data_IF_337274436606
#
_entry.id   IF_337274436606
#
_cell.length_a   1.000
_cell.length_b   1.000
_cell.length_c   1.000
_cell.angle_alpha   90.00
_cell.angle_beta   90.00
_cell.angle_gamma   90.00
#
_symmetry.space_group_name_H-M   'P 1'
#
loop_
_entity.id
_entity.type
_entity.pdbx_description
1 polymer ?
#
# COMPACT_ATOMS: atom_id res chain seq x y z
N UNK A 1 -102.81 -111.95 -79.77
CA UNK A 1 -102.84 -110.63 -78.61
C UNK A 1 -101.81 -110.88 -77.76
N UNK A 2 -100.49 -111.22 -78.05
CA UNK A 2 -99.38 -111.36 -76.86
C UNK A 2 -98.38 -110.66 -77.47
N UNK A 3 -98.17 -109.95 -78.29
CA UNK A 3 -97.03 -109.14 -79.00
C UNK A 3 -97.44 -107.59 -78.58
N UNK A 4 -98.21 -107.04 -78.76
CA UNK A 4 -98.63 -105.20 -78.66
C UNK A 4 -98.70 -104.87 -77.28
N UNK A 5 -99.05 -105.98 -75.95
CA UNK A 5 -98.65 -105.78 -74.96
C UNK A 5 -96.82 -105.81 -74.45
N UNK A 6 -95.97 -106.14 -74.74
CA UNK A 6 -94.59 -106.27 -75.08
C UNK A 6 -94.06 -104.89 -75.39
N UNK A 7 -95.13 -104.09 -76.54
CA UNK A 7 -94.11 -102.60 -76.81
C UNK A 7 -95.10 -101.66 -76.05
N UNK A 8 -96.05 -102.08 -75.94
CA UNK A 8 -96.49 -100.98 -74.61
C UNK A 8 -95.67 -100.79 -73.47
N UNK A 9 -95.28 -101.74 -72.91
CA UNK A 9 -94.18 -102.18 -71.40
C UNK A 9 -92.71 -101.65 -72.16
N UNK A 10 -92.77 -102.08 -73.31
CA UNK A 10 -91.29 -101.11 -74.03
C UNK A 10 -91.14 -99.41 -73.70
N UNK A 11 -92.41 -99.06 -74.65
CA UNK A 11 -92.69 -97.64 -74.34
C UNK A 11 -93.01 -97.20 -73.18
N UNK A 12 -93.44 -97.99 -71.97
CA UNK A 12 -93.60 -97.15 -70.64
C UNK A 12 -91.98 -97.18 -70.43
N UNK A 13 -91.39 -98.20 -70.29
CA UNK A 13 -89.75 -98.23 -69.85
C UNK A 13 -89.30 -96.71 -70.56
N UNK A 14 -89.48 -96.57 -71.48
CA UNK A 14 -88.37 -95.81 -72.40
C UNK A 14 -88.94 -94.19 -72.21
N UNK A 15 -90.53 -94.23 -71.08
CA UNK A 15 -91.18 -92.62 -70.72
C UNK A 15 -90.52 -92.66 -69.38
N UNK A 16 -90.16 -93.82 -68.56
CA UNK A 16 -89.90 -93.57 -67.17
C UNK A 16 -88.29 -93.24 -67.49
N UNK A 17 -87.67 -93.69 -68.26
CA UNK A 17 -85.89 -93.45 -68.90
C UNK A 17 -86.44 -91.57 -69.05
N UNK A 18 -87.18 -91.10 -70.04
CA UNK A 18 -86.92 -90.15 -70.76
C UNK A 18 -87.10 -88.78 -69.10
N UNK A 19 -87.96 -89.30 -68.12
CA UNK A 19 -88.43 -88.65 -67.18
C UNK A 19 -87.27 -88.51 -66.41
N UNK A 20 -86.67 -89.82 -65.79
CA UNK A 20 -85.36 -89.51 -64.94
C UNK A 20 -84.22 -89.32 -65.79
N UNK A 21 -84.16 -88.92 -67.30
CA UNK A 21 -83.06 -88.29 -67.75
C UNK A 21 -83.49 -86.85 -67.33
N UNK A 22 -84.51 -86.36 -67.72
CA UNK A 22 -85.05 -84.74 -67.46
C UNK A 22 -84.94 -84.43 -66.04
N UNK A 23 -85.09 -85.41 -64.99
CA UNK A 23 -85.22 -84.79 -63.47
C UNK A 23 -83.19 -84.87 -63.58
N UNK A 24 -82.28 -86.03 -63.91
CA UNK A 24 -80.72 -85.84 -64.10
C UNK A 24 -80.68 -84.42 -65.22
N UNK A 25 -81.17 -83.79 -65.68
CA UNK A 25 -80.91 -83.09 -66.80
C UNK A 25 -81.08 -81.73 -65.72
N UNK A 26 -82.36 -81.37 -65.50
CA UNK A 26 -82.19 -80.63 -64.19
C UNK A 26 -81.68 -79.98 -63.28
N UNK A 27 -81.44 -81.52 -62.66
CA UNK A 27 -80.53 -81.54 -61.00
C UNK A 27 -79.16 -81.12 -61.94
N UNK A 28 -78.39 -82.00 -62.76
CA UNK A 28 -77.39 -81.68 -63.45
C UNK A 28 -76.96 -79.72 -63.93
N UNK A 29 -78.28 -79.16 -64.40
CA UNK A 29 -78.28 -77.64 -64.17
C UNK A 29 -78.53 -76.83 -63.42
N UNK A 30 -79.15 -76.89 -62.11
CA UNK A 30 -79.43 -76.45 -60.78
C UNK A 30 -77.87 -76.56 -60.26
N UNK A 31 -76.99 -78.03 -60.01
CA UNK A 31 -75.66 -77.59 -59.51
C UNK A 31 -74.56 -77.12 -60.79
N UNK A 32 -74.97 -77.02 -61.74
CA UNK A 32 -74.00 -76.25 -62.65
C UNK A 32 -74.32 -74.60 -62.38
N UNK A 33 -75.60 -74.19 -62.31
CA UNK A 33 -75.76 -72.74 -61.82
C UNK A 33 -75.42 -72.54 -60.27
N UNK A 34 -75.86 -73.51 -59.37
CA UNK A 34 -75.45 -73.30 -58.07
C UNK A 34 -73.92 -72.82 -58.04
N UNK A 35 -72.83 -73.94 -58.74
CA UNK A 35 -71.03 -73.81 -58.66
C UNK A 35 -70.88 -72.36 -59.74
N UNK A 36 -71.76 -72.03 -60.42
CA UNK A 36 -71.61 -71.32 -61.27
C UNK A 36 -71.65 -69.31 -60.35
N UNK A 37 -72.31 -69.82 -59.60
CA UNK A 37 -72.72 -68.42 -58.70
C UNK A 37 -71.93 -68.86 -57.38
N UNK A 38 -71.31 -69.53 -56.84
CA UNK A 38 -70.62 -70.19 -55.72
C UNK A 38 -69.15 -69.17 -56.58
N UNK A 39 -68.69 -69.35 -57.89
CA UNK A 39 -67.68 -69.02 -58.08
C UNK A 39 -67.44 -67.70 -58.56
N UNK A 40 -69.30 -67.32 -58.85
CA UNK A 40 -68.98 -65.58 -59.06
C UNK A 40 -69.00 -65.13 -57.62
N UNK A 41 -69.45 -65.28 -56.92
CA UNK A 41 -69.05 -65.21 -55.19
C UNK A 41 -67.78 -65.33 -55.00
N UNK A 42 -67.26 -66.24 -55.24
CA UNK A 42 -65.50 -66.71 -54.63
C UNK A 42 -64.66 -65.33 -55.32
N UNK A 43 -64.73 -65.27 -56.88
CA UNK A 43 -64.64 -64.26 -57.87
C UNK A 43 -64.51 -62.80 -56.84
N UNK A 44 -65.99 -62.87 -56.27
CA UNK A 44 -66.09 -61.11 -56.13
C UNK A 44 -65.90 -60.89 -54.78
N UNK A 45 -65.54 -62.05 -53.97
CA UNK A 45 -64.45 -61.59 -52.62
C UNK A 45 -63.37 -61.53 -52.65
N UNK A 46 -62.91 -62.42 -53.44
CA UNK A 46 -61.43 -62.25 -53.73
C UNK A 46 -60.94 -61.40 -54.46
N UNK A 47 -61.76 -60.22 -55.48
CA UNK A 47 -61.59 -59.43 -55.98
C UNK A 47 -61.87 -58.40 -54.42
N UNK A 48 -62.52 -58.21 -53.81
CA UNK A 48 -62.74 -57.10 -52.67
C UNK A 48 -61.29 -57.14 -51.85
N UNK A 49 -60.73 -58.99 -51.59
CA UNK A 49 -59.61 -58.73 -50.68
C UNK A 49 -58.29 -58.32 -51.40
N UNK A 50 -58.63 -58.37 -52.85
CA UNK A 50 -56.74 -58.13 -53.81
C UNK A 50 -57.27 -56.35 -53.63
N UNK A 51 -58.25 -55.85 -53.31
CA UNK A 51 -58.44 -54.26 -53.23
C UNK A 51 -58.16 -53.98 -51.80
N UNK A 52 -58.86 -54.17 -50.58
CA UNK A 52 -58.12 -53.78 -49.16
C UNK A 52 -56.69 -54.37 -49.31
N UNK A 53 -56.01 -55.55 -49.67
CA UNK A 53 -54.80 -55.63 -49.82
C UNK A 53 -53.76 -54.53 -50.47
N UNK A 54 -54.55 -54.03 -52.00
CA UNK A 54 -54.11 -53.20 -52.27
C UNK A 54 -53.71 -51.83 -52.04
N UNK A 55 -55.26 -50.96 -51.29
CA UNK A 55 -55.07 -50.13 -50.38
C UNK A 55 -54.26 -50.05 -49.14
N UNK A 56 -53.79 -51.43 -48.59
CA UNK A 56 -52.73 -51.27 -47.17
C UNK A 56 -51.50 -50.98 -47.98
N UNK A 57 -51.19 -51.74 -49.07
CA UNK A 57 -49.92 -51.59 -49.90
C UNK A 57 -49.24 -49.88 -50.26
N UNK A 58 -50.26 -49.68 -50.55
CA UNK A 58 -50.57 -47.97 -51.39
C UNK A 58 -50.28 -47.17 -49.42
N UNK A 59 -50.98 -47.30 -48.35
CA UNK A 59 -50.54 -46.87 -47.27
C UNK A 59 -49.20 -47.24 -47.09
N UNK A 60 -48.78 -48.34 -47.07
CA UNK A 60 -47.47 -48.52 -46.40
C UNK A 60 -45.99 -48.06 -47.22
N UNK A 61 -46.53 -48.04 -48.63
CA UNK A 61 -45.76 -46.51 -49.78
C UNK A 61 -45.58 -45.80 -48.72
N UNK A 62 -46.87 -45.03 -49.13
CA UNK A 62 -47.05 -43.70 -48.37
C UNK A 62 -46.44 -43.07 -46.54
N UNK A 63 -46.38 -44.18 -45.99
CA UNK A 63 -46.09 -44.31 -44.77
C UNK A 63 -44.12 -43.74 -44.99
N UNK A 64 -43.82 -45.00 -45.60
CA UNK A 64 -42.42 -45.00 -46.07
C UNK A 64 -41.80 -43.66 -46.52
N UNK A 65 -42.68 -43.51 -47.72
CA UNK A 65 -42.28 -41.90 -48.26
C UNK A 65 -42.36 -40.87 -47.15
N UNK A 66 -43.47 -40.83 -45.99
CA UNK A 66 -43.57 -39.31 -45.15
C UNK A 66 -41.95 -39.33 -44.35
N UNK A 67 -42.02 -41.03 -43.81
CA UNK A 67 -41.01 -41.49 -43.11
C UNK A 67 -39.60 -40.72 -43.50
N UNK A 68 -39.22 -41.04 -44.99
CA UNK A 68 -38.36 -40.63 -45.39
C UNK A 68 -38.10 -39.36 -45.94
N UNK A 69 -39.00 -38.31 -45.92
CA UNK A 69 -38.99 -36.92 -45.68
C UNK A 69 -39.36 -36.64 -44.79
N UNK A 70 -39.15 -37.35 -43.78
CA UNK A 70 -38.71 -36.62 -42.07
C UNK A 70 -37.53 -37.06 -41.75
N UNK A 71 -36.89 -37.80 -42.04
CA UNK A 71 -35.88 -38.68 -42.17
C UNK A 71 -34.57 -37.10 -42.71
N UNK A 72 -35.10 -36.77 -44.17
CA UNK A 72 -34.09 -35.82 -44.88
C UNK A 72 -34.82 -33.98 -44.21
N UNK A 73 -35.44 -33.91 -43.71
CA UNK A 73 -36.20 -32.75 -43.16
C UNK A 73 -35.31 -32.32 -41.94
N UNK A 74 -35.50 -33.29 -41.21
CA UNK A 74 -34.55 -33.34 -39.77
C UNK A 74 -33.64 -32.69 -39.41
N UNK A 75 -32.38 -33.46 -40.58
CA UNK A 75 -31.05 -33.06 -40.36
C UNK A 75 -30.84 -31.89 -40.96
N UNK A 76 -31.28 -31.49 -42.43
CA UNK A 76 -31.82 -30.25 -42.98
C UNK A 76 -31.72 -29.01 -41.43
N UNK A 77 -32.87 -29.09 -40.80
CA UNK A 77 -33.45 -28.34 -39.83
C UNK A 77 -32.63 -28.13 -38.78
N UNK A 78 -32.01 -29.37 -38.50
CA UNK A 78 -31.04 -29.00 -37.27
C UNK A 78 -29.74 -28.48 -38.00
N UNK A 79 -29.42 -28.55 -39.03
CA UNK A 79 -28.11 -28.05 -40.20
C UNK A 79 -28.51 -26.47 -39.96
N UNK A 80 -29.59 -25.96 -40.37
CA UNK A 80 -29.68 -24.61 -40.59
C UNK A 80 -29.92 -23.97 -39.00
N UNK A 81 -30.33 -24.85 -38.11
CA UNK A 81 -30.26 -23.97 -36.86
C UNK A 81 -28.74 -23.84 -36.50
N UNK A 82 -27.82 -24.82 -36.54
CA UNK A 82 -26.53 -24.50 -35.96
C UNK A 82 -26.02 -23.32 -36.79
N UNK A 83 -26.04 -23.34 -38.77
CA UNK A 83 -26.20 -22.83 -39.47
C UNK A 83 -25.95 -21.01 -38.35
N UNK A 84 -27.12 -20.75 -38.44
CA UNK A 84 -27.91 -19.33 -37.74
C UNK A 84 -26.91 -19.12 -36.24
N UNK A 85 -26.90 -20.27 -35.15
CA UNK A 85 -26.25 -20.05 -34.39
C UNK A 85 -24.67 -19.80 -34.36
N UNK A 86 -24.09 -20.35 -35.22
CA UNK A 86 -22.55 -19.99 -35.99
C UNK A 86 -22.58 -18.68 -36.74
N UNK A 87 -23.43 -18.39 -37.18
CA UNK A 87 -23.33 -16.70 -37.55
C UNK A 87 -24.08 -15.83 -36.58
N UNK A 88 -25.01 -16.43 -35.56
CA UNK A 88 -25.01 -15.31 -34.07
C UNK A 88 -23.91 -15.13 -33.39
N UNK A 89 -23.19 -16.44 -33.50
CA UNK A 89 -22.07 -16.12 -32.21
C UNK A 89 -20.72 -15.40 -33.19
N UNK A 90 -20.34 -15.34 -34.55
CA UNK A 90 -19.56 -14.96 -35.04
C UNK A 90 -19.71 -13.26 -35.33
N UNK A 91 -21.55 -12.77 -35.60
CA UNK A 91 -22.25 -11.54 -35.65
C UNK A 91 -21.49 -10.98 -34.24
N UNK A 92 -21.75 -11.54 -32.55
CA UNK A 92 -21.31 -11.18 -31.45
C UNK A 92 -19.89 -10.96 -31.28
N UNK A 93 -19.30 -11.88 -31.87
CA UNK A 93 -17.64 -11.82 -31.66
C UNK A 93 -17.21 -10.42 -32.38
N UNK A 94 -17.27 -10.11 -33.58
CA UNK A 94 -17.35 -9.15 -34.33
C UNK A 94 -17.27 -7.49 -33.56
N UNK A 95 -19.03 -7.69 -32.50
CA UNK A 95 -18.53 -6.17 -32.42
C UNK A 95 -18.42 -6.53 -30.82
N UNK A 96 -18.03 -7.60 -30.46
CA UNK A 96 -17.13 -7.40 -29.10
C UNK A 96 -15.80 -7.07 -29.53
N UNK A 97 -14.84 -7.10 -30.84
CA UNK A 97 -13.58 -6.73 -31.37
C UNK A 97 -13.61 -5.04 -31.42
N UNK A 98 -15.02 -5.14 -32.46
CA UNK A 98 -15.09 -3.34 -32.70
C UNK A 98 -15.31 -2.48 -31.25
N UNK A 99 -15.88 -3.32 -30.11
CA UNK A 99 -15.71 -2.41 -29.08
C UNK A 99 -14.69 -2.28 -28.00
N UNK A 100 -13.98 -3.67 -28.53
CA UNK A 100 -12.22 -4.01 -27.73
C UNK A 100 -11.33 -2.79 -28.44
N UNK A 101 -11.48 -2.70 -29.74
CA UNK A 101 -10.66 -1.42 -30.38
C UNK A 101 -11.08 0.10 -30.20
N UNK A 102 -12.51 0.32 -30.33
CA UNK A 102 -13.06 1.43 -29.76
C UNK A 102 -12.44 1.74 -28.34
N UNK A 103 -12.36 0.89 -27.50
CA UNK A 103 -11.59 1.34 -26.12
C UNK A 103 -10.23 1.37 -26.18
N UNK A 104 -9.24 0.65 -26.81
CA UNK A 104 -8.03 0.55 -27.21
C UNK A 104 -7.47 2.13 -27.66
N UNK A 105 -8.28 2.64 -28.75
CA UNK A 105 -8.13 4.05 -29.17
C UNK A 105 -8.53 5.19 -28.04
N UNK A 106 -9.27 5.00 -27.36
CA UNK A 106 -10.03 6.53 -26.01
C UNK A 106 -8.59 5.76 -25.01
N UNK A 107 -8.44 4.54 -24.55
CA UNK A 107 -7.22 4.88 -23.64
C UNK A 107 -6.09 5.24 -23.90
N UNK A 108 -5.86 5.14 -25.43
CA UNK A 108 -4.59 5.50 -25.85
C UNK A 108 -4.38 7.20 -25.99
N UNK A 109 -5.72 7.59 -26.13
CA UNK A 109 -6.05 9.69 -26.42
C UNK A 109 -6.07 9.62 -25.16
N UNK A 110 -6.49 9.13 -24.04
CA UNK A 110 -6.38 9.35 -22.47
C UNK A 110 -4.81 9.41 -22.11
N UNK A 111 -3.73 8.58 -22.52
CA UNK A 111 -2.73 8.25 -22.23
C UNK A 111 -1.81 9.29 -22.89
N UNK A 112 -2.20 9.91 -24.56
CA UNK A 112 -1.18 11.40 -24.68
C UNK A 112 -2.10 12.56 -24.19
N UNK A 113 -3.44 12.30 -23.39
CA UNK A 113 -3.37 13.77 -22.71
C UNK A 113 -2.48 13.35 -21.63
N UNK A 114 -2.53 12.90 -20.71
CA UNK A 114 -1.86 13.00 -19.50
C UNK A 114 -0.16 12.87 -20.12
N UNK A 115 0.09 12.53 -21.12
CA UNK A 115 1.66 12.59 -21.04
C UNK A 115 2.10 14.15 -22.08
N UNK A 116 0.89 14.62 -22.22
CA UNK A 116 1.28 16.31 -22.68
C UNK A 116 0.62 17.28 -21.56
N UNK A 117 -0.25 17.09 -20.93
CA UNK A 117 0.14 18.04 -19.17
C UNK A 117 0.79 17.15 -18.70
N UNK A 118 1.40 16.38 -18.06
CA UNK A 118 3.03 16.44 -17.63
C UNK A 118 4.33 16.56 -18.28
N UNK A 119 4.48 16.53 -19.26
CA UNK A 119 5.15 17.71 -19.67
C UNK A 119 5.23 19.32 -19.29
N UNK A 120 3.52 19.93 -19.54
CA UNK A 120 3.54 20.70 -19.63
C UNK A 120 3.99 21.30 -18.38
N UNK A 121 3.71 20.69 -17.00
CA UNK A 121 3.92 21.01 -15.77
C UNK A 121 5.38 20.79 -15.25
N UNK A 122 6.31 20.04 -16.08
CA UNK A 122 6.90 20.02 -16.59
C UNK A 122 7.92 21.12 -16.58
N UNK A 123 7.58 21.84 -17.61
CA UNK A 123 8.33 22.87 -18.28
C UNK A 123 8.01 24.43 -17.09
N UNK A 124 6.21 24.22 -16.28
CA UNK A 124 6.09 25.16 -15.55
C UNK A 124 7.01 25.21 -14.02
N UNK A 125 7.34 23.64 -13.98
CA UNK A 125 8.26 23.95 -12.86
C UNK A 125 9.68 24.24 -12.86
N UNK A 126 10.29 23.44 -13.99
CA UNK A 126 11.46 24.27 -14.63
C UNK A 126 11.55 25.72 -14.67
N UNK A 127 10.73 25.98 -15.24
CA UNK A 127 10.64 27.86 -15.15
C UNK A 127 10.82 28.54 -13.83
N UNK A 128 9.81 27.98 -12.76
CA UNK A 128 9.69 28.29 -11.69
C UNK A 128 11.12 28.20 -10.61
N UNK A 129 11.82 26.81 -10.73
CA UNK A 129 12.98 26.60 -10.57
C UNK A 129 14.09 27.70 -11.04
N UNK A 130 14.41 28.30 -12.04
CA UNK A 130 15.17 29.19 -12.63
C UNK A 130 14.99 30.32 -12.02
N UNK A 131 13.63 30.91 -11.87
CA UNK A 131 13.06 32.02 -11.41
C UNK A 131 13.40 32.31 -9.68
N UNK A 132 13.47 31.02 -8.80
CA UNK A 132 14.10 30.91 -7.74
C UNK A 132 15.40 31.18 -7.74
N UNK A 133 15.89 30.25 -8.30
CA UNK A 133 17.71 30.40 -8.81
C UNK A 133 17.99 32.00 -8.91
N UNK A 134 17.36 32.74 -9.91
CA UNK A 134 17.70 33.95 -10.26
C UNK A 134 17.28 34.73 -9.37
N UNK A 135 16.34 35.06 -8.55
CA UNK A 135 16.34 35.65 -6.87
C UNK A 135 16.84 35.34 -5.98
N UNK A 136 17.58 34.28 -5.64
CA UNK A 136 18.64 34.13 -4.46
C UNK A 136 20.14 34.52 -5.00
N UNK A 137 20.22 34.25 -6.49
CA UNK A 137 21.11 34.86 -7.33
C UNK A 137 21.24 36.24 -6.59
N UNK A 138 19.95 37.41 -6.95
CA UNK A 138 20.21 38.71 -6.41
C UNK A 138 20.46 39.22 -5.36
N UNK A 139 19.99 38.31 -4.18
CA UNK A 139 19.22 38.17 -2.87
C UNK A 139 21.31 38.14 -2.44
N UNK A 140 21.60 37.51 -2.52
CA UNK A 140 23.61 37.31 -2.43
C UNK A 140 23.99 38.07 -2.84
N UNK A 141 23.62 39.31 -4.32
CA UNK A 141 24.35 40.02 -4.80
C UNK A 141 24.03 41.17 -3.93
N UNK A 142 23.09 41.54 -3.37
CA UNK A 142 22.79 42.39 -2.91
C UNK A 142 23.20 42.41 -1.05
N UNK A 143 23.59 41.09 -0.84
CA UNK A 143 24.18 40.84 0.55
C UNK A 143 25.43 41.41 0.24
N UNK A 144 25.93 40.90 -0.74
CA UNK A 144 27.55 41.01 -1.10
C UNK A 144 27.81 42.32 -0.99
N UNK A 145 27.27 43.81 -1.93
CA UNK A 145 27.56 44.90 -1.73
C UNK A 145 27.12 45.19 -0.30
N UNK A 146 25.74 44.72 0.80
CA UNK A 146 26.03 45.43 2.03
C UNK A 146 27.08 45.01 2.70
N UNK A 147 27.77 43.86 2.64
CA UNK A 147 29.05 43.63 3.09
C UNK A 147 30.30 44.20 2.97
N UNK A 148 30.23 44.81 1.84
CA UNK A 148 31.42 45.50 1.29
C UNK A 148 31.56 46.70 1.84
N UNK A 149 29.97 47.31 1.59
CA UNK A 149 30.01 48.91 2.08
C UNK A 149 30.35 48.92 3.53
N UNK A 150 30.16 47.90 4.28
CA UNK A 150 30.42 47.93 5.57
C UNK A 150 31.66 47.93 6.02
N UNK A 151 32.60 46.74 5.43
CA UNK A 151 33.77 46.68 5.56
C UNK A 151 34.76 47.98 5.17
N UNK A 152 34.19 48.40 4.10
CA UNK A 152 34.85 50.06 3.85
C UNK A 152 34.09 50.84 4.56
N UNK A 153 33.33 50.98 5.14
CA UNK A 153 33.34 51.90 6.55
C UNK A 153 34.43 51.92 7.59
N UNK A 154 33.99 50.40 7.99
CA UNK A 154 35.57 50.11 9.47
C UNK A 154 36.70 50.28 8.96
N UNK A 155 37.15 49.96 7.57
CA UNK A 155 38.15 50.57 7.21
C UNK A 155 38.81 51.93 7.45
N UNK A 156 37.68 53.08 7.36
CA UNK A 156 37.73 54.11 7.05
C UNK A 156 37.71 54.90 8.91
N UNK A 157 37.29 54.08 9.56
CA UNK A 157 36.78 54.42 10.87
C UNK A 157 38.33 53.86 11.65
N UNK A 158 38.78 52.39 11.45
CA UNK A 158 40.51 52.11 11.80
C UNK A 158 41.57 53.18 11.19
N UNK A 159 41.33 53.64 10.11
CA UNK A 159 42.34 54.69 9.13
C UNK A 159 42.26 55.95 9.92
N UNK A 160 41.36 56.60 10.42
CA UNK A 160 40.89 57.84 11.49
C UNK A 160 41.29 57.48 13.10
N UNK A 161 41.12 56.41 13.56
CA UNK A 161 41.75 56.10 14.70
C UNK A 161 43.02 56.09 14.68
N UNK A 162 43.99 55.34 13.56
CA UNK A 162 45.43 55.22 13.86
C UNK A 162 45.64 56.83 13.34
N UNK A 163 45.35 57.38 12.29
CA UNK A 163 45.92 58.86 11.89
C UNK A 163 45.61 59.63 13.41
N UNK A 164 44.57 59.34 14.64
CA UNK A 164 44.39 59.90 15.35
C UNK A 164 45.93 59.71 16.93
N UNK A 165 45.65 58.15 17.06
CA UNK A 165 46.62 57.69 17.43
C UNK A 165 48.20 58.17 17.25
N UNK A 166 48.30 58.54 16.15
CA UNK A 166 49.42 58.96 14.96
C UNK A 166 49.60 60.14 15.84
N UNK A 167 48.64 61.17 15.75
CA UNK A 167 48.86 62.44 16.74
C UNK A 167 49.26 62.56 18.28
N UNK A 168 48.45 61.53 18.91
CA UNK A 168 48.75 61.15 20.23
C UNK A 168 50.63 61.14 20.33
N UNK A 169 50.52 59.96 19.89
CA UNK A 169 52.50 59.47 19.50
C UNK A 169 52.88 60.94 19.58
N UNK A 170 52.80 61.75 18.22
CA UNK A 170 53.61 62.57 18.20
C UNK A 170 53.60 63.81 19.48
N UNK A 171 52.31 64.07 20.21
CA UNK A 171 52.40 64.83 21.04
C UNK A 171 53.02 63.94 22.37
N UNK A 172 53.00 63.07 22.47
CA UNK A 172 53.55 62.39 23.54
C UNK A 172 55.19 62.58 23.79
N UNK A 173 55.70 62.79 22.69
CA UNK A 173 57.05 62.71 22.07
C UNK A 173 57.74 63.83 22.22
N UNK A 174 57.09 64.66 21.99
CA UNK A 174 57.02 66.68 22.28
C UNK A 174 56.98 67.00 23.67
N UNK A 175 56.54 66.39 24.80
CA UNK A 175 55.78 66.13 25.81
C UNK A 175 57.21 65.80 26.83
N UNK A 176 58.04 64.63 26.35
CA UNK A 176 58.56 63.65 26.75
C UNK A 176 60.45 64.35 26.59
N UNK A 177 60.29 65.14 25.57
CA UNK A 177 61.70 66.18 25.64
C UNK A 177 61.74 67.59 26.58
N UNK A 178 60.37 68.26 26.45
CA UNK A 178 60.00 68.86 28.02
C UNK A 178 60.52 68.78 28.82
N UNK A 179 60.13 67.61 29.73
CA UNK A 179 59.83 66.98 30.73
C UNK A 179 60.94 65.93 31.96
N UNK A 180 62.16 65.89 31.13
CA UNK A 180 63.13 65.42 32.13
C UNK A 180 63.29 65.86 33.26
N UNK A 181 62.20 65.71 34.44
CA UNK A 181 62.46 65.74 35.75
C UNK A 181 61.43 64.67 36.65
N UNK A 182 61.69 64.17 37.06
CA UNK A 182 61.09 63.34 38.23
C UNK A 182 59.34 62.89 38.24
N UNK A 183 59.33 61.60 38.14
CA UNK A 183 58.75 60.51 39.13
C UNK A 183 58.98 59.82 39.83
N UNK A 184 59.45 60.01 41.35
CA UNK A 184 59.61 58.66 41.69
C UNK A 184 58.54 58.15 42.48
N UNK A 185 58.36 56.90 41.67
CA UNK A 185 57.43 55.62 42.18
C UNK A 185 57.50 55.40 43.40
N UNK A 186 57.20 55.97 44.77
CA UNK A 186 56.85 55.36 45.76
C UNK A 186 56.16 54.19 46.25
N UNK A 187 57.15 53.07 46.09
CA UNK A 187 56.06 51.60 46.41
C UNK A 187 56.21 51.53 47.87
N UNK A 188 54.52 51.88 48.44
CA UNK A 188 54.20 51.38 49.37
C UNK A 188 54.37 50.09 50.00
N UNK A 189 55.06 49.60 50.86
CA UNK A 189 55.80 48.39 51.10
C UNK A 189 54.90 46.80 51.82
N UNK A 190 53.65 47.16 51.72
CA UNK A 190 52.85 46.30 52.54
C UNK A 190 51.62 45.97 51.44
N UNK A 191 51.73 45.92 50.16
CA UNK A 191 51.29 44.98 49.44
C UNK A 191 51.57 44.37 48.55
N UNK A 192 52.71 43.23 49.37
CA UNK A 192 53.63 41.65 48.69
C UNK A 192 52.30 41.24 48.32
N UNK A 193 51.91 41.46 46.24
CA UNK A 193 51.05 41.08 45.37
C UNK A 193 51.57 39.47 45.81
N UNK A 194 50.59 39.04 46.68
CA UNK A 194 50.63 37.44 46.91
C UNK A 194 50.46 36.42 45.51
N UNK A 195 51.04 36.29 44.73
CA UNK A 195 50.94 36.09 43.15
C UNK A 195 50.78 34.61 42.96
N UNK A 196 49.61 33.72 42.99
CA UNK A 196 49.46 32.01 42.69
C UNK A 196 49.75 32.05 41.30
N UNK A 197 50.90 31.04 41.33
CA UNK A 197 51.13 30.45 40.12
C UNK A 197 51.35 29.06 39.24
N UNK A 198 50.27 28.07 40.19
CA UNK A 198 50.00 27.12 40.12
C UNK A 198 50.50 26.05 40.52
N UNK A 199 51.92 26.00 41.30
CA UNK A 199 52.70 25.54 41.91
C UNK A 199 51.92 25.46 43.52
N UNK A 200 51.21 23.97 43.71
CA UNK A 200 50.96 23.66 45.03
C UNK A 200 52.14 23.34 46.03
N UNK A 201 53.47 23.11 45.25
CA UNK A 201 54.82 22.44 46.32
C UNK A 201 54.98 23.99 46.78
N UNK A 202 54.60 24.73 46.18
CA UNK A 202 55.37 26.33 46.42
C UNK A 202 54.42 27.49 47.42
N UNK A 203 53.35 27.30 47.19
CA UNK A 203 52.51 27.57 47.82
C UNK A 203 51.61 26.68 48.23
N UNK A 204 50.91 26.73 49.07
CA UNK A 204 49.75 26.19 49.28
C UNK A 204 48.43 27.67 49.16
N UNK A 205 47.61 26.98 48.81
CA UNK A 205 46.81 27.54 47.56
C UNK A 205 45.61 28.18 48.93
N UNK A 206 45.47 27.87 50.44
CA UNK A 206 45.12 28.53 51.16
C UNK A 206 44.66 30.14 51.30
N UNK A 207 46.64 30.19 51.79
CA UNK A 207 46.65 31.52 51.73
C UNK A 207 46.43 32.44 51.07
N UNK A 208 46.37 32.13 49.55
CA UNK A 208 46.10 32.62 48.73
C UNK A 208 44.76 33.22 48.31
N UNK A 209 43.77 31.66 48.37
CA UNK A 209 42.35 31.92 48.47
C UNK A 209 42.07 32.94 49.60
N UNK A 210 42.57 32.95 50.49
CA UNK A 210 41.90 33.94 51.56
C UNK A 210 42.27 35.13 51.56
N UNK A 211 43.33 35.58 50.87
CA UNK A 211 43.75 37.10 50.75
C UNK A 211 42.87 37.36 49.16
N UNK A 212 42.51 36.90 48.46
CA UNK A 212 41.70 36.86 47.44
C UNK A 212 40.40 37.19 47.47
N UNK A 213 39.92 36.23 48.72
CA UNK A 213 38.26 36.61 49.30
C UNK A 213 38.43 37.85 49.43
N UNK A 214 39.14 38.07 50.84
CA UNK A 214 39.06 39.53 51.07
C UNK A 214 39.23 40.84 50.40
N UNK A 215 39.86 40.75 49.14
CA UNK A 215 39.93 41.58 47.99
C UNK A 215 38.64 41.83 47.19
N UNK A 216 37.58 40.10 47.12
CA UNK A 216 37.06 40.21 45.86
C UNK A 216 35.93 40.84 46.70
N UNK A 217 35.58 40.36 47.82
CA UNK A 217 34.21 40.35 48.77
C UNK A 217 33.62 42.09 48.72
N UNK A 218 34.70 42.83 48.63
CA UNK A 218 33.81 44.57 48.29
C UNK A 218 33.85 44.69 46.65
N UNK A 219 34.00 43.70 46.38
CA UNK A 219 33.78 44.28 44.67
C UNK A 219 32.10 43.93 44.52
N UNK A 220 31.42 44.55 43.84
CA UNK A 220 30.41 44.59 43.12
C UNK A 220 29.96 44.41 42.09
N UNK A 221 30.44 44.20 40.99
CA UNK A 221 30.97 44.68 39.74
C UNK A 221 32.02 43.22 38.89
N UNK A 222 31.31 42.11 38.98
CA UNK A 222 31.52 40.71 38.05
C UNK A 222 32.95 40.66 37.75
N UNK A 223 32.70 41.57 36.19
CA UNK A 223 34.04 42.14 35.25
C UNK A 223 35.53 42.54 36.32
N UNK A 224 34.79 43.28 36.63
CA UNK A 224 36.09 43.91 37.77
C UNK A 224 36.76 42.93 38.85
N UNK A 225 35.92 41.43 38.91
CA UNK A 225 35.89 40.30 40.53
C UNK A 225 36.99 39.62 39.18
N UNK A 226 37.16 39.24 38.51
CA UNK A 226 37.87 38.56 37.16
C UNK A 226 38.89 39.21 36.69
N UNK A 227 38.85 40.51 36.54
CA UNK A 227 40.23 41.28 36.13
C UNK A 227 41.37 41.27 37.04
N UNK A 228 40.41 41.27 38.79
CA UNK A 228 41.07 41.47 40.10
C UNK A 228 41.54 39.71 40.11
N UNK A 229 41.11 38.81 40.18
CA UNK A 229 41.98 37.64 40.06
C UNK A 229 43.04 37.07 38.90
N UNK A 230 42.41 37.72 37.84
CA UNK A 230 43.39 37.50 36.45
C UNK A 230 44.83 38.41 37.00
N UNK A 231 44.82 39.37 37.38
CA UNK A 231 45.87 40.01 37.88
C UNK A 231 46.95 39.21 39.11
N UNK A 232 46.10 38.49 40.18
CA UNK A 232 46.27 37.87 41.20
C UNK A 232 47.26 36.13 40.77
N UNK A 233 46.71 35.63 39.52
CA UNK A 233 47.42 34.81 38.90
C UNK A 233 48.44 35.04 38.18
N UNK A 234 49.32 33.70 38.77
CA UNK A 234 51.05 33.84 37.02
C UNK A 234 50.69 32.62 36.26
N UNK A 235 51.44 32.81 35.07
CA UNK A 235 52.10 31.61 34.14
C UNK A 235 50.61 30.69 34.20
N UNK A 236 51.03 29.39 34.02
CA UNK A 236 49.56 28.30 34.16
C UNK A 236 48.36 28.23 34.58
N UNK A 237 48.25 29.35 35.64
CA UNK A 237 47.10 29.20 36.80
C UNK A 237 46.50 30.26 36.10
N UNK A 238 47.15 31.79 35.08
CA UNK A 238 46.84 32.73 34.47
C UNK A 238 45.50 32.49 33.13
N UNK A 239 46.79 31.15 32.60
CA UNK A 239 46.39 30.70 31.40
C UNK A 239 45.35 29.91 31.61
N UNK A 240 45.02 28.88 32.63
CA UNK A 240 44.06 28.14 33.17
C UNK A 240 42.90 28.44 33.43
N UNK A 241 42.73 30.06 33.80
CA UNK A 241 41.72 30.99 33.80
C UNK A 241 41.24 31.44 32.95
N UNK A 242 42.07 32.10 31.85
CA UNK A 242 41.80 32.39 31.02
C UNK A 242 40.94 31.16 29.70
N UNK A 243 41.19 30.23 30.09
CA UNK A 243 40.90 28.98 29.03
C UNK A 243 39.23 28.79 29.41
N UNK A 244 39.09 28.96 30.82
CA UNK A 244 37.98 28.53 31.48
C UNK A 244 37.09 29.47 31.58
N UNK A 245 37.46 30.88 31.43
CA UNK A 245 36.91 32.08 31.59
C UNK A 245 35.09 32.27 30.69
N UNK A 246 35.32 31.69 29.59
CA UNK A 246 34.27 31.67 28.62
C UNK A 246 33.16 30.24 29.43
N UNK A 247 33.72 29.44 30.29
CA UNK A 247 32.69 28.50 30.92
C UNK A 247 31.86 28.73 32.28
N UNK A 248 32.89 29.96 32.25
CA UNK A 248 32.22 30.34 33.62
C UNK A 248 31.33 31.26 33.78
N UNK A 249 29.70 30.63 34.10
CA UNK A 249 28.07 31.42 34.55
C UNK A 249 28.60 31.89 36.11
N UNK A 250 28.03 32.71 36.38
CA UNK A 250 27.74 33.62 37.73
C UNK A 250 27.31 32.00 38.93
N UNK A 251 26.48 31.59 37.94
CA UNK A 251 25.81 30.44 38.71
C UNK A 251 26.65 29.27 39.29
N UNK A 252 27.46 28.77 37.85
CA UNK A 252 28.38 27.99 37.64
C UNK A 252 29.83 28.36 39.05
N UNK A 253 30.32 29.42 38.88
CA UNK A 253 31.40 29.25 39.88
C UNK A 253 30.89 29.24 41.08
N UNK A 254 30.04 29.81 41.69
CA UNK A 254 29.19 29.39 43.05
C UNK A 254 29.12 28.22 43.88
N UNK A 255 28.39 27.48 42.62
CA UNK A 255 28.34 26.11 42.59
C UNK A 255 29.67 25.30 42.71
N UNK A 256 30.54 25.74 41.74
CA UNK A 256 31.63 24.79 41.39
C UNK A 256 32.60 25.03 42.98
N UNK A 257 32.65 26.18 43.41
CA UNK A 257 33.69 26.84 44.11
C UNK A 257 32.93 26.01 45.51
N UNK A 258 31.60 25.58 45.51
CA UNK A 258 30.74 25.04 47.11
C UNK A 258 31.05 23.41 46.61
N UNK A 259 31.14 23.02 45.53
CA UNK A 259 30.35 21.51 45.22
C UNK A 259 32.56 20.81 45.44
N UNK A 260 33.36 21.93 44.67
CA UNK A 260 34.54 20.96 44.67
C UNK A 260 35.35 21.50 45.91
N UNK A 261 35.21 22.61 46.59
CA UNK A 261 35.94 22.72 47.81
C UNK A 261 35.52 21.88 49.02
N UNK A 262 34.30 21.56 48.93
CA UNK A 262 33.82 20.79 50.20
C UNK A 262 34.07 19.26 49.80
N UNK A 263 34.40 18.96 48.66
CA UNK A 263 34.89 17.63 48.05
C UNK A 263 36.19 17.65 48.63
N UNK A 264 36.98 18.49 48.27
CA UNK A 264 38.42 18.50 48.81
C UNK A 264 38.90 18.84 50.62
N UNK A 265 37.45 19.28 50.74
CA UNK A 265 37.98 19.08 52.45
C UNK A 265 37.50 18.03 52.91
N UNK A 266 36.61 17.56 52.93
CA UNK A 266 35.90 16.06 52.94
C UNK A 266 36.85 15.04 52.76
N UNK A 267 37.54 15.42 51.41
CA UNK A 267 38.70 13.78 51.10
C UNK A 267 39.78 13.93 51.92
N UNK A 268 40.60 14.94 52.58
CA UNK A 268 41.54 15.68 53.39
C UNK A 268 40.96 14.83 54.70
N UNK A 269 39.88 14.40 55.30
CA UNK A 269 39.48 14.34 56.41
C UNK A 269 39.25 12.79 56.54
N UNK A 270 39.23 11.78 55.43
CA UNK A 270 38.66 10.60 56.07
C UNK A 270 40.65 9.88 55.91
N UNK A 271 41.02 9.29 57.09
CA UNK A 271 42.50 8.54 57.31
C UNK A 271 41.74 7.44 56.60
N UNK A 272 41.26 6.71 56.49
CA UNK A 272 41.11 5.88 55.84
C UNK A 272 40.56 5.08 54.21
N UNK A 273 40.67 4.07 53.78
CA UNK A 273 40.75 4.18 52.39
C UNK A 273 39.37 3.56 51.96
N UNK A 274 38.81 2.98 53.40
CA UNK A 274 37.19 1.80 52.98
C UNK A 274 36.36 3.11 53.41
N UNK A 275 36.24 4.06 53.55
CA UNK A 275 35.75 5.25 54.31
C UNK A 275 35.59 6.06 53.26
N UNK A 276 36.91 6.42 52.10
CA UNK A 276 36.81 7.56 50.97
C UNK A 276 35.89 6.35 50.53
N UNK A 277 36.04 5.25 50.01
CA UNK A 277 35.46 4.35 49.05
C UNK A 277 33.88 4.35 49.45
N UNK A 278 33.18 4.23 50.08
CA UNK A 278 31.60 4.41 50.36
C UNK A 278 31.30 5.56 50.11
N UNK A 279 32.04 6.84 50.78
CA UNK A 279 31.78 7.95 50.14
C UNK A 279 31.78 8.07 48.77
N UNK A 280 32.47 8.28 48.06
CA UNK A 280 32.84 7.90 47.07
C UNK A 280 31.47 7.30 46.07
N UNK A 281 31.35 6.15 46.59
CA UNK A 281 30.30 5.16 45.98
C UNK A 281 28.94 5.65 46.47
N UNK A 282 28.33 6.71 47.42
CA UNK A 282 26.80 7.08 47.94
C UNK A 282 27.22 8.35 47.02
N UNK A 283 28.23 8.85 46.79
CA UNK A 283 28.49 10.03 45.70
C UNK A 283 27.58 9.69 44.46
N UNK A 284 28.59 8.94 43.59
CA UNK A 284 28.50 8.48 42.41
C UNK A 284 26.82 7.56 42.39
N UNK A 285 26.15 7.47 43.05
CA UNK A 285 25.08 7.23 43.40
C UNK A 285 24.03 8.19 43.16
N UNK A 286 24.34 9.15 44.05
CA UNK A 286 23.60 10.98 44.08
C UNK A 286 23.57 11.10 42.89
N UNK A 287 24.67 10.80 42.22
CA UNK A 287 24.89 11.89 40.76
C UNK A 287 24.39 11.12 39.81
N UNK A 288 24.40 10.29 39.79
CA UNK A 288 23.28 8.94 38.87
C UNK A 288 22.09 9.00 39.05
N UNK A 289 21.20 9.17 40.65
CA UNK A 289 20.30 9.54 40.86
C UNK A 289 19.80 10.42 40.04
N UNK A 290 20.34 12.07 40.06
CA UNK A 290 20.42 13.40 39.84
C UNK A 290 20.42 13.08 38.20
N UNK A 291 21.10 12.59 37.37
CA UNK A 291 20.97 12.43 36.23
C UNK A 291 19.99 11.93 35.60
N UNK A 292 19.63 10.60 36.20
CA UNK A 292 17.76 10.07 36.08
C UNK A 292 16.82 10.64 36.15
N UNK A 293 16.73 11.27 37.45
CA UNK A 293 15.93 12.59 37.40
C UNK A 293 15.66 13.31 36.03
N UNK A 294 16.71 14.27 35.71
CA UNK A 294 16.73 15.32 34.69
C UNK A 294 16.25 14.54 33.85
N UNK A 295 16.60 13.57 33.23
CA UNK A 295 16.11 12.88 31.73
C UNK A 295 14.90 12.40 31.85
N UNK A 296 14.22 12.15 33.15
CA UNK A 296 12.69 11.75 33.19
C UNK A 296 11.94 13.08 33.00
N UNK A 297 12.47 14.07 33.85
CA UNK A 297 11.47 15.17 33.20
C UNK A 297 11.77 15.37 32.19
N UNK A 298 12.74 15.36 31.41
CA UNK A 298 12.80 15.99 30.11
C UNK A 298 12.23 15.24 28.76
N UNK A 299 11.67 13.50 29.31
CA UNK A 299 10.58 13.03 28.94
C UNK A 299 9.39 13.25 28.58
N UNK A 300 8.91 13.76 30.16
CA UNK A 300 7.47 14.06 30.25
C UNK A 300 7.67 15.39 29.67
N UNK A 301 8.34 16.21 29.42
CA UNK A 301 8.11 17.69 28.62
C UNK A 301 8.02 17.53 27.37
N UNK A 302 8.55 16.57 26.47
CA UNK A 302 8.80 15.94 25.07
C UNK A 302 6.78 15.31 25.09
N UNK A 303 6.88 14.61 26.21
CA UNK A 303 5.63 14.01 25.92
C UNK A 303 4.10 14.74 26.15
N UNK A 304 4.39 15.70 27.01
CA UNK A 304 3.45 16.84 27.14
C UNK A 304 2.91 17.97 26.29
N UNK A 305 4.13 18.21 25.29
CA UNK A 305 3.94 18.67 23.99
C UNK A 305 3.50 17.89 22.86
N UNK A 306 3.64 16.95 22.67
CA UNK A 306 3.39 16.20 21.24
C UNK A 306 1.77 15.46 21.61
N UNK A 307 1.18 15.24 22.90
CA UNK A 307 0.09 15.36 23.11
C UNK A 307 -0.63 16.72 22.84
N UNK A 308 -0.49 18.07 22.98
CA UNK A 308 -0.56 18.81 22.84
C UNK A 308 -1.11 19.16 21.31
N UNK A 309 -0.16 18.70 20.48
CA UNK A 309 -0.24 19.05 19.07
C UNK A 309 -0.91 18.01 18.30
N UNK A 310 -1.29 16.69 18.53
CA UNK A 310 -2.23 15.72 18.56
C UNK A 310 -3.93 16.11 18.57
N UNK A 311 -4.17 17.05 19.86
CA UNK A 311 -5.20 17.62 20.10
C UNK A 311 -5.69 18.47 19.24
N UNK A 312 -4.58 19.26 18.71
CA UNK A 312 -4.74 20.42 17.91
C UNK A 312 -5.59 20.24 16.59
N UNK A 313 -4.68 18.75 15.83
CA UNK A 313 -4.75 18.67 14.75
C UNK A 313 -6.10 17.76 14.25
N UNK A 314 -6.77 17.35 15.59
CA UNK A 314 -8.10 16.74 14.93
C UNK A 314 -9.39 17.60 15.36
N UNK A 315 -9.09 18.79 15.74
CA UNK A 315 -9.92 20.20 16.04
C UNK A 315 -10.45 20.56 15.17
N UNK A 316 -9.21 21.06 14.49
CA UNK A 316 -9.16 21.66 12.79
C UNK A 316 -10.05 20.56 11.78
N UNK A 317 -10.34 19.59 11.35
CA UNK A 317 -10.70 18.68 10.41
C UNK A 317 -11.78 18.77 10.45
N UNK A 318 -12.76 18.75 12.07
CA UNK A 318 -13.87 19.16 12.25
C UNK A 318 -14.79 20.41 12.07
N UNK A 319 -13.58 21.27 11.32
CA UNK A 319 -14.26 22.79 11.79
C UNK A 319 -13.90 23.34 10.20
N UNK A 320 -13.01 22.54 9.11
CA UNK A 320 -12.94 22.86 7.73
C UNK A 320 -13.56 21.78 6.78
N UNK A 321 -14.87 21.58 7.21
CA UNK A 321 -15.62 20.69 6.58
C UNK A 321 -16.23 22.28 5.53
N UNK A 322 -15.89 21.65 4.33
CA UNK A 322 -15.99 22.92 2.85
C UNK A 322 -17.70 23.68 3.19
N UNK A 323 -18.36 24.07 4.10
CA UNK A 323 -19.45 25.43 4.06
C UNK A 323 -19.22 25.96 2.56
N UNK A 324 -19.85 25.19 1.46
CA UNK A 324 -19.72 26.13 0.55
C UNK A 324 -21.02 27.28 0.33
N UNK A 325 -20.83 28.18 0.13
CA UNK A 325 -22.20 29.13 -0.09
C UNK A 325 -22.40 28.98 -1.02
N UNK A 326 -24.57 28.99 -1.24
CA UNK A 326 -25.37 28.70 -1.74
C UNK A 326 -25.47 30.06 -2.68
N UNK A 327 -24.62 30.25 -3.34
CA UNK A 327 -24.99 31.26 -4.73
C UNK A 327 -26.80 31.58 -4.56
N UNK A 328 -27.62 32.22 -3.90
CA UNK A 328 -28.95 32.28 -4.32
C UNK A 328 -29.01 32.63 -5.73
N UNK A 329 -29.72 31.84 -6.47
CA UNK A 329 -30.23 32.24 -8.26
C UNK A 329 -31.55 31.82 -8.15
N UNK A 330 -32.66 31.92 -8.35
CA UNK A 330 -34.19 31.87 -8.44
C UNK A 330 -34.21 30.81 -9.61
N UNK A 331 -34.93 29.94 -9.20
CA UNK A 331 -36.01 28.75 -10.05
C UNK A 331 -36.65 28.39 -9.03
N UNK A 332 -37.54 28.69 -8.60
CA UNK A 332 -38.55 27.61 -7.89
C UNK A 332 -39.60 26.84 -8.99
N UNK A 333 -40.04 25.89 -8.65
CA UNK A 333 -40.79 24.68 -9.15
C UNK A 333 -39.88 23.58 -9.92
N UNK A 334 -39.96 22.46 -9.89
CA UNK A 334 -39.85 21.07 -10.37
C UNK A 334 -38.65 20.44 -9.64
N UNK A 335 -38.41 19.66 -8.31
CA UNK A 335 -38.20 18.65 -7.55
C UNK A 335 -38.17 18.17 -6.42
N UNK A 336 -39.57 17.80 -6.44
CA UNK A 336 -39.88 17.13 -5.43
C UNK A 336 -40.73 16.06 -5.74
N UNK A 337 -40.03 15.20 -6.37
CA UNK A 337 -40.34 13.68 -6.78
C UNK A 337 -39.83 12.94 -7.04
N UNK A 338 -38.18 12.95 -6.23
CA UNK A 338 -36.50 12.20 -6.64
C UNK A 338 -36.13 11.40 -5.53
N UNK A 339 -36.69 12.15 -4.38
CA UNK A 339 -35.98 11.66 -3.13
C UNK A 339 -36.54 10.14 -2.61
N UNK A 340 -37.74 9.37 -2.88
CA UNK A 340 -38.56 9.00 -2.66
C UNK A 340 -38.21 7.33 -3.63
N UNK A 341 -38.45 7.80 -5.31
CA UNK A 341 -37.35 6.62 -5.73
C UNK A 341 -36.01 6.56 -5.80
N UNK A 342 -35.43 6.72 -5.17
CA UNK A 342 -33.41 6.76 -5.21
C UNK A 342 -33.87 6.02 -3.79
N UNK A 343 -34.18 6.24 -2.81
CA UNK A 343 -34.92 5.65 -1.20
C UNK A 343 -35.26 4.37 -1.57
N UNK A 344 -36.20 4.12 -2.67
CA UNK A 344 -36.84 2.64 -2.76
C UNK A 344 -35.85 1.84 -3.74
N UNK A 345 -34.96 2.21 -4.45
CA UNK A 345 -33.97 1.96 -5.50
C UNK A 345 -32.78 1.40 -4.37
N UNK A 346 -32.14 2.09 -3.79
CA UNK A 346 -31.30 2.05 -3.12
C UNK A 346 -31.66 0.85 -1.81
N UNK A 347 -32.60 1.13 -1.46
CA UNK A 347 -33.31 -0.41 -0.54
C UNK A 347 -33.43 -1.41 -1.44
N UNK A 348 -33.87 -1.83 -2.84
CA UNK A 348 -34.00 -2.89 -3.26
C UNK A 348 -32.59 -3.42 -3.35
N UNK A 349 -31.58 -2.64 -3.49
CA UNK A 349 -30.30 -2.61 -3.95
C UNK A 349 -29.61 -3.68 -2.91
N UNK A 350 -29.88 -2.70 -1.71
CA UNK A 350 -29.43 -3.50 -0.53
C UNK A 350 -29.80 -5.10 -0.01
N UNK A 351 -31.53 -5.36 -0.87
CA UNK A 351 -32.43 -6.22 -0.31
C UNK A 351 -31.51 -7.54 -1.68
N UNK A 352 -31.37 -7.25 -2.99
CA UNK A 352 -30.93 -8.18 -3.63
C UNK A 352 -29.69 -8.71 -3.25
N UNK A 353 -28.65 -8.01 -2.75
CA UNK A 353 -27.04 -8.07 -2.52
C UNK A 353 -27.41 -9.42 -1.09
N UNK A 354 -28.56 -8.85 0.09
CA UNK A 354 -28.47 -9.77 1.09
C UNK A 354 -28.84 -11.45 0.86
N UNK A 355 -30.33 -11.25 -0.53
CA UNK A 355 -30.45 -12.34 -0.72
C UNK A 355 -29.46 -13.22 -1.52
N UNK A 356 -28.57 -12.69 -2.54
CA UNK A 356 -27.54 -13.06 -3.50
C UNK A 356 -26.31 -13.67 -2.06
N UNK A 357 -26.16 -12.94 -0.93
CA UNK A 357 -25.69 -13.84 0.23
C UNK A 357 -26.02 -14.80 0.64
N UNK A 358 -27.24 -14.81 1.24
CA UNK A 358 -27.66 -15.80 1.84
C UNK A 358 -27.40 -17.40 0.51
N UNK A 359 -27.94 -17.25 -0.38
CA UNK A 359 -27.50 -17.82 -1.39
C UNK A 359 -26.55 -18.47 -1.67
N UNK A 360 -25.15 -17.74 -1.29
CA UNK A 360 -24.14 -18.29 -1.26
C UNK A 360 -23.71 -19.14 -0.21
N UNK A 361 -24.29 -19.03 0.87
CA UNK A 361 -23.97 -19.10 2.02
C UNK A 361 -24.78 -20.53 2.10
N UNK A 362 -25.96 -20.86 1.51
CA UNK A 362 -26.72 -21.81 0.96
C UNK A 362 -25.71 -23.01 0.69
N UNK A 363 -25.33 -22.78 -0.20
CA UNK A 363 -24.40 -23.72 -1.41
C UNK A 363 -22.80 -23.56 -0.87
N UNK A 364 -22.43 -23.45 0.37
CA UNK A 364 -21.51 -23.57 0.95
C UNK A 364 -22.11 -24.46 1.80
N UNK A 365 -22.70 -24.38 2.81
CA UNK A 365 -22.98 -25.79 3.76
C UNK A 365 -23.57 -26.75 2.98
N UNK A 366 -24.24 -26.77 1.92
CA UNK A 366 -24.62 -28.15 0.62
C UNK A 366 -23.06 -28.76 0.72
N UNK A 367 -21.75 -28.16 0.35
CA UNK A 367 -20.49 -28.82 -0.45
C UNK A 367 -20.09 -28.99 1.54
N UNK A 368 -20.44 -28.85 2.42
CA UNK A 368 -19.92 -29.19 3.56
C UNK A 368 -20.26 -30.55 4.22
N UNK A 369 -21.71 -30.70 3.98
CA UNK A 369 -22.65 -32.10 4.14
C UNK A 369 -22.31 -32.76 3.25
N UNK A 370 -21.85 -32.75 1.88
CA UNK A 370 -21.42 -33.63 1.06
C UNK A 370 -20.34 -34.50 1.60
N UNK A 371 -18.95 -33.67 2.05
CA UNK A 371 -17.51 -34.14 2.45
C UNK A 371 -18.07 -35.23 3.58
N UNK A 372 -19.20 -35.43 4.82
CA UNK A 372 -19.23 -35.92 5.70
C UNK A 372 -19.58 -37.14 5.55
N UNK A 373 -20.50 -37.27 4.66
CA UNK A 373 -20.62 -38.65 4.02
C UNK A 373 -19.93 -39.51 3.49
N UNK A 374 -18.95 -38.59 2.46
CA UNK A 374 -17.86 -40.03 2.50
C UNK A 374 -16.66 -40.42 3.25
N UNK A 375 -16.42 -39.45 4.14
CA UNK A 375 -15.81 -40.19 5.19
C UNK A 375 -15.75 -41.62 5.99
N UNK A 376 -17.26 -41.51 6.05
CA UNK A 376 -17.95 -42.58 6.67
C UNK A 376 -17.67 -44.51 5.97
N UNK A 377 -17.21 -44.44 4.76
CA UNK A 377 -17.06 -45.67 3.78
C UNK A 377 -15.57 -45.61 4.19
N UNK A 378 -14.69 -44.88 4.37
CA UNK A 378 -13.39 -45.36 4.36
C UNK A 378 -12.36 -45.90 5.52
N UNK A 379 -13.00 -45.74 6.74
CA UNK A 379 -13.29 -46.02 8.31
C UNK A 379 -13.33 -47.72 8.35
N UNK A 380 -13.98 -48.35 7.95
CA UNK A 380 -14.28 -49.66 8.51
C UNK A 380 -14.20 -51.30 7.80
N UNK A 381 -12.22 -51.07 7.06
CA UNK A 381 -11.86 -51.75 6.56
C UNK A 381 -10.21 -52.12 7.17
N UNK A 382 -9.60 -51.53 8.02
CA UNK A 382 -8.31 -51.87 8.99
C UNK A 382 -8.31 -52.20 10.36
N UNK A 383 -9.32 -52.73 11.24
CA UNK A 383 -8.83 -53.77 12.01
C UNK A 383 -8.50 -54.91 11.86
N UNK A 384 -7.65 -54.81 12.15
CA UNK A 384 -6.63 -56.33 12.31
C UNK A 384 -5.55 -55.54 13.31
N UNK A 385 -5.67 -57.04 14.44
CA UNK A 385 -4.48 -57.14 15.46
C UNK A 385 -3.29 -56.78 15.58
N UNK A 386 -2.39 -55.68 15.52
CA UNK A 386 -1.33 -55.65 16.12
C UNK A 386 -1.01 -55.08 17.49
N UNK A 387 -0.30 -55.72 19.02
CA UNK A 387 0.29 -54.98 20.03
C UNK A 387 1.32 -54.03 20.34
N UNK A 388 1.05 -52.90 20.68
CA UNK A 388 1.45 -51.98 20.59
C UNK A 388 2.85 -51.70 21.97
N UNK A 389 4.19 -52.10 21.36
CA UNK A 389 4.97 -51.82 22.01
C UNK A 389 5.75 -50.65 22.20
N UNK A 390 6.15 -50.17 23.39
CA UNK A 390 6.89 -48.56 23.67
C UNK A 390 8.26 -49.05 22.74
N UNK A 391 8.42 -47.61 21.83
CA UNK A 391 9.51 -47.05 22.15
C UNK A 391 9.70 -45.26 21.87
N UNK A 392 10.54 -44.93 23.13
CA UNK A 392 10.76 -43.74 22.93
C UNK A 392 12.17 -43.74 22.01
N UNK A 393 12.78 -42.92 21.33
CA UNK A 393 13.66 -41.82 21.00
C UNK A 393 12.90 -40.63 20.00
N UNK A 394 13.20 -39.59 20.76
CA UNK A 394 14.29 -38.63 20.90
C UNK A 394 15.52 -38.58 19.37
N UNK A 395 14.94 -37.08 18.91
CA UNK A 395 15.31 -37.02 17.51
C UNK A 395 14.96 -35.39 17.47
N UNK A 396 16.56 -34.87 18.42
CA UNK A 396 16.95 -33.43 18.25
C UNK A 396 16.65 -32.86 16.27
N UNK A 397 16.46 -31.97 15.58
CA UNK A 397 16.79 -31.02 14.74
C UNK A 397 16.87 -29.85 14.65
N UNK A 398 17.98 -29.92 14.23
CA UNK A 398 18.65 -28.39 14.24
C UNK A 398 18.19 -27.26 13.27
N UNK A 399 17.24 -25.82 14.13
CA UNK A 399 17.88 -24.83 13.78
C UNK A 399 18.56 -24.46 12.64
N UNK A 400 17.80 -24.06 11.18
CA UNK A 400 18.74 -23.89 9.94
C UNK A 400 18.57 -22.34 10.45
N UNK A 401 20.00 -21.50 9.65
CA UNK A 401 20.30 -20.44 9.86
C UNK A 401 20.00 -20.10 8.17
N UNK A 402 19.67 -18.82 8.28
CA UNK A 402 18.83 -18.12 7.31
C UNK A 402 19.73 -17.13 7.03
N UNK A 403 20.58 -17.01 6.17
CA UNK A 403 21.73 -16.34 5.37
C UNK A 403 21.15 -15.35 4.76
N UNK A 404 20.92 -13.97 5.34
CA UNK A 404 20.23 -12.80 4.36
C UNK A 404 21.84 -12.28 3.70
N UNK A 405 21.30 -12.41 2.35
CA UNK A 405 22.17 -11.94 1.51
C UNK A 405 21.59 -10.58 0.89
N UNK A 406 22.26 -9.53 1.73
CA UNK A 406 22.04 -8.03 1.46
C UNK A 406 23.06 -8.03 0.43
N UNK A 407 22.33 -8.14 -1.00
CA UNK A 407 22.59 -7.16 -2.21
C UNK A 407 22.22 -5.54 -1.93
N UNK A 408 24.22 -5.00 -1.86
CA UNK A 408 24.31 -3.06 -1.93
C UNK A 408 24.48 -3.10 -3.32
N UNK A 409 23.06 -2.41 -3.97
CA UNK A 409 23.18 -1.69 -5.15
C UNK A 409 23.78 -0.74 -5.07
N UNK A 410 25.56 -0.32 -5.38
CA UNK A 410 26.59 0.44 -5.88
C UNK A 410 26.13 0.81 -6.72
N UNK A 411 25.15 1.73 -7.04
CA UNK A 411 25.17 3.20 -8.01
C UNK A 411 25.83 4.16 -8.08
N UNK A 412 27.50 3.84 -8.02
CA UNK A 412 28.62 5.41 -7.93
C UNK A 412 28.54 5.73 -9.80
N UNK A 413 27.95 6.50 -10.38
CA UNK A 413 27.88 7.73 -11.46
C UNK A 413 29.25 8.22 -11.41
N UNK A 414 30.53 7.35 -11.79
CA UNK A 414 31.54 8.03 -12.42
C UNK A 414 31.41 8.75 -14.06
N UNK A 415 31.04 9.78 -14.31
CA UNK A 415 30.58 11.11 -15.02
C UNK A 415 32.58 11.06 -15.35
N UNK A 416 33.29 10.42 -16.40
CA UNK A 416 34.38 10.72 -17.10
C UNK A 416 34.24 11.80 -18.07
N UNK A 417 34.43 12.84 -17.96
CA UNK A 417 34.79 14.12 -19.12
C UNK A 417 35.70 13.89 -20.17
N UNK A 418 35.51 14.41 -21.32
CA UNK A 418 36.32 14.42 -22.11
C UNK A 418 37.56 15.67 -22.27
N UNK A 419 38.54 15.68 -22.15
CA UNK A 419 38.85 17.01 -22.51
C UNK A 419 39.38 17.25 -23.93
N UNK A 420 39.23 18.44 -24.54
CA UNK A 420 39.61 19.00 -25.39
C UNK A 420 40.91 19.00 -25.22
N UNK A 421 41.57 18.87 -26.02
CA UNK A 421 42.63 19.81 -26.69
C UNK A 421 42.22 20.76 -27.79
N UNK A 422 42.74 22.19 -27.43
CA UNK A 422 42.52 22.91 -28.50
C UNK A 422 44.15 23.37 -29.19
N UNK A 423 44.46 23.09 -30.07
CA UNK A 423 46.09 23.49 -30.91
C UNK A 423 45.00 24.67 -31.61
N UNK A 424 46.11 26.02 -30.84
CA UNK A 424 46.45 27.64 -30.98
C UNK A 424 47.33 26.94 -32.65
N UNK A 425 47.09 27.36 -33.71
CA UNK A 425 48.03 27.49 -34.23
C UNK A 425 47.75 29.45 -34.58
N UNK A 426 48.66 30.18 -34.54
CA UNK A 426 49.19 31.39 -35.12
C UNK A 426 49.56 32.13 -34.39
#
# INVERSE_FOLDING_TARGET
MATRKKELSELEKILQLMQIQSQRIDEAKRTIDKNQEETKQDMKETSKKMDKTKRTMDKMDENQRETKRIMEVTPQKMQENQEETKQAIEGNNKKIEERIEKYKEEIKGCLTMMKNEMKEQEKKIQNKMKELTNCQKRELENLEIKFENSLQEDKREIEEQVKQNERQIAEIKTQQNVGERREMFIHSTDDVKLRFGGDVKRLHPMPFINSLKKKVQHIGNFETAKETIRNHLKYEAGLWFESKEKEFDIELIARYFEETLEDHITLQNYKDIDSLCQFLQIRESRLRERKSRRSQEDYRHQEIQDHRDRRQNYRRDYTRGDFNPRRENGNKDNGRGNYEQRNRQWNEDRNRENQNRNTTRTNQENRNNGRQNEQGYLENRNRSDRPRENRREVNNIQTEEYDEERHYDENINNEKQPAYFQEGAR
#
